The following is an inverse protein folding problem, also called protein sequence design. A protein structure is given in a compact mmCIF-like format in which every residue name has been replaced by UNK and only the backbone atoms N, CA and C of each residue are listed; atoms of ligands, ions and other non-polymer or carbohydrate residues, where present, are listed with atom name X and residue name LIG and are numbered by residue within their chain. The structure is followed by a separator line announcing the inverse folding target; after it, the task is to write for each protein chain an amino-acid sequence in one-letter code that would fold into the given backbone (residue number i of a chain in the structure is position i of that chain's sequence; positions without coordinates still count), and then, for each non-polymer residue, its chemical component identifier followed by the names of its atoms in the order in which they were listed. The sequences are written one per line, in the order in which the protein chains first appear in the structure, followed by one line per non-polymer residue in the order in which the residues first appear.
data_IF_579276768090
#
_entry.id   IF_579276768090
#
_cell.length_a   1.000
_cell.length_b   1.000
_cell.length_c   1.000
_cell.angle_alpha   90.00
_cell.angle_beta   90.00
_cell.angle_gamma   90.00
#
_symmetry.space_group_name_H-M   'P 1'
#
loop_
_entity.id
_entity.type
_entity.pdbx_description
1 polymer ?
#
# COMPACT_ATOMS: atom_id res chain seq x y z
N UNK A 1 -6.69 24.01 3.17
CA UNK A 1 -5.83 22.67 3.79
C UNK A 1 -5.47 22.51 2.24
N UNK A 2 -4.16 23.15 1.62
CA UNK A 2 -3.53 22.31 0.81
C UNK A 2 -3.04 21.47 0.51
N UNK A 3 -3.58 20.38 -0.62
CA UNK A 3 -3.01 19.27 -1.07
C UNK A 3 -1.64 19.89 -1.33
N UNK A 4 -0.36 19.57 -0.06
CA UNK A 4 0.97 19.56 -1.28
C UNK A 4 1.15 18.40 -1.80
N UNK A 5 2.09 18.70 -3.07
CA UNK A 5 2.55 17.54 -3.68
C UNK A 5 3.98 16.68 -2.65
N UNK A 6 3.34 15.42 -2.42
CA UNK A 6 4.89 14.64 -1.45
C UNK A 6 5.46 13.94 -2.39
N UNK A 7 5.48 14.20 -3.83
CA UNK A 7 6.30 12.80 -4.24
C UNK A 7 7.71 12.99 -4.75
N UNK A 8 7.87 14.44 -4.24
CA UNK A 8 9.17 14.73 -3.80
C UNK A 8 9.67 14.90 -2.26
N UNK A 9 8.81 14.45 -1.71
CA UNK A 9 8.87 14.44 -0.22
C UNK A 9 9.50 12.76 0.46
N UNK A 10 9.77 11.98 -0.67
CA UNK A 10 9.87 10.61 -0.31
C UNK A 10 11.23 10.27 -0.60
N UNK A 11 11.66 9.93 0.36
CA UNK A 11 13.39 9.28 0.01
C UNK A 11 13.17 7.58 0.71
N UNK A 12 14.18 6.87 0.77
CA UNK A 12 14.68 5.55 0.75
C UNK A 12 13.69 4.96 1.75
N UNK A 13 13.47 5.81 3.15
CA UNK A 13 13.17 5.60 4.36
C UNK A 13 11.60 6.02 4.29
N UNK A 14 11.19 6.31 3.19
CA UNK A 14 9.46 6.78 3.31
C UNK A 14 9.37 8.39 3.47
N UNK A 15 7.96 9.11 3.87
CA UNK A 15 8.05 10.34 3.69
C UNK A 15 9.26 11.20 5.13
N UNK A 16 9.70 12.52 4.37
CA UNK A 16 11.21 12.93 5.10
C UNK A 16 10.20 13.97 6.08
N UNK A 17 10.35 14.17 6.74
CA UNK A 17 10.02 15.27 8.14
C UNK A 17 10.47 17.11 7.83
N UNK A 18 11.36 17.02 6.57
CA UNK A 18 12.08 18.37 6.14
C UNK A 18 10.95 18.67 5.14
N UNK A 19 10.49 17.97 4.75
CA UNK A 19 9.40 17.90 3.37
C UNK A 19 8.44 18.69 4.14
N UNK A 20 7.54 17.77 4.91
CA UNK A 20 6.45 18.28 6.30
C UNK A 20 6.70 19.91 6.66
N UNK A 21 8.29 20.05 7.10
CA UNK A 21 8.44 21.40 7.44
C UNK A 21 8.30 22.78 6.34
N UNK A 22 8.66 22.55 5.37
CA UNK A 22 9.11 23.44 4.30
C UNK A 22 7.37 23.33 3.82
N UNK A 23 6.68 22.43 3.80
CA UNK A 23 5.61 22.16 3.19
C UNK A 23 4.32 23.45 4.22
N UNK A 24 4.89 23.37 5.53
CA UNK A 24 3.77 23.90 6.17
C UNK A 24 2.72 22.98 7.01
N UNK A 25 2.76 22.12 6.57
CA UNK A 25 1.65 20.76 6.82
C UNK A 25 1.62 20.23 8.30
N UNK A 26 0.03 20.62 8.92
CA UNK A 26 -0.50 20.48 10.09
C UNK A 26 -0.97 18.61 9.81
N UNK A 27 -1.01 17.81 8.95
CA UNK A 27 -1.71 16.37 8.86
C UNK A 27 -1.11 15.98 7.91
N UNK A 28 -0.47 14.80 8.14
CA UNK A 28 0.02 13.97 7.05
C UNK A 28 -0.53 12.27 6.62
N UNK A 29 -1.17 11.93 5.60
CA UNK A 29 -1.55 10.48 5.61
C UNK A 29 -0.41 9.75 5.53
N UNK A 30 -0.19 8.50 5.94
CA UNK A 30 0.79 7.71 5.53
C UNK A 30 0.40 6.39 5.79
N UNK A 31 0.91 5.40 4.92
CA UNK A 31 1.02 4.19 5.41
C UNK A 31 2.11 3.19 5.54
N UNK A 32 2.60 3.54 7.02
CA UNK A 32 3.81 2.72 7.13
C UNK A 32 4.52 1.40 7.38
N UNK A 33 3.09 0.73 7.56
CA UNK A 33 3.42 -0.66 7.26
C UNK A 33 3.76 -1.23 6.23
N UNK A 34 3.14 -1.06 5.30
CA UNK A 34 3.20 -1.03 3.77
C UNK A 34 2.85 0.02 2.96
N UNK A 35 3.91 1.20 2.62
CA UNK A 35 3.35 2.26 1.52
C UNK A 35 3.05 1.76 0.09
N UNK A 36 1.77 2.36 0.12
CA UNK A 36 1.45 2.37 -1.51
C UNK A 36 1.52 3.42 -2.00
N UNK A 37 1.86 3.32 -3.41
CA UNK A 37 2.67 2.54 -4.53
C UNK A 37 4.15 1.48 -4.19
N UNK A 38 4.48 2.55 -3.43
CA UNK A 38 5.96 2.16 -3.32
C UNK A 38 6.89 0.72 -2.39
N UNK A 39 5.84 -0.22 -1.81
CA UNK A 39 6.02 -0.77 -1.08
C UNK A 39 6.90 -0.68 0.02
N UNK A 40 7.34 0.46 0.25
CA UNK A 40 7.96 0.78 1.26
C UNK A 40 7.52 0.63 2.88
N UNK A 41 8.88 0.19 3.20
CA UNK A 41 7.90 -0.58 5.03
C UNK A 41 9.00 0.67 5.78
N UNK A 42 7.98 1.82 6.25
CA UNK A 42 9.08 2.66 6.78
C UNK A 42 9.90 2.12 8.48
N UNK A 43 10.70 2.70 8.42
CA UNK A 43 12.05 2.14 9.86
C UNK A 43 11.40 3.05 10.59
N UNK A 44 11.49 2.18 11.74
CA UNK A 44 11.41 2.88 13.21
C UNK A 44 12.05 4.02 13.52
N UNK A 45 13.39 4.51 13.06
CA UNK A 45 13.50 5.57 13.04
C UNK A 45 12.91 6.68 12.18
N UNK A 46 12.24 6.64 11.30
CA UNK A 46 11.55 7.36 10.57
C UNK A 46 10.07 7.76 11.39
N UNK A 47 9.58 6.30 11.78
CA UNK A 47 8.37 6.68 12.65
C UNK A 47 8.14 7.31 13.47
N UNK A 48 9.32 7.22 14.46
CA UNK A 48 9.75 8.21 15.63
C UNK A 48 9.63 9.43 15.11
N UNK A 49 11.14 10.34 14.34
CA UNK A 49 11.11 11.48 13.70
C UNK A 49 9.55 11.90 13.13
N UNK A 50 8.75 11.25 12.53
CA UNK A 50 7.47 11.79 12.57
C UNK A 50 6.24 12.10 13.93
N UNK A 51 6.43 11.27 14.90
CA UNK A 51 5.57 11.16 16.34
C UNK A 51 6.31 12.67 16.87
N UNK A 52 7.86 12.73 16.73
CA UNK A 52 8.55 13.82 17.27
C UNK A 52 7.98 15.21 16.28
N UNK A 53 7.63 14.99 14.74
CA UNK A 53 7.62 16.31 14.26
C UNK A 53 5.64 16.60 14.24
N UNK A 54 5.00 15.66 15.08
CA UNK A 54 3.67 15.66 14.97
C UNK A 54 3.75 16.96 16.74
N UNK A 55 4.51 16.10 17.75
CA UNK A 55 4.38 16.64 18.64
C UNK A 55 5.11 18.28 19.14
N UNK A 56 5.65 19.04 18.03
CA UNK A 56 6.41 20.03 18.11
C UNK A 56 5.19 21.28 18.10
N UNK A 57 3.75 20.89 17.59
CA UNK A 57 2.70 21.54 17.35
C UNK A 57 1.44 20.75 17.84
N UNK A 58 0.59 22.00 18.61
CA UNK A 58 -0.58 21.15 19.02
C UNK A 58 -1.82 20.76 18.09
N UNK A 59 -1.71 21.75 16.61
CA UNK A 59 -2.86 21.19 15.52
C UNK A 59 -2.20 19.93 14.91
N UNK A 60 -0.93 19.58 14.56
CA UNK A 60 -0.40 18.50 13.84
C UNK A 60 -0.83 17.39 14.24
N UNK A 61 -0.90 16.29 13.09
CA UNK A 61 -1.31 15.09 13.43
C UNK A 61 -1.22 14.06 12.30
N UNK A 62 -0.97 12.57 12.81
CA UNK A 62 -0.75 11.55 11.88
C UNK A 62 -2.00 10.93 11.22
N UNK A 63 -2.17 10.61 9.94
CA UNK A 63 -3.22 9.77 9.85
C UNK A 63 -3.10 8.17 8.95
N UNK A 64 -2.78 7.47 9.90
CA UNK A 64 -2.10 6.23 10.12
C UNK A 64 -2.94 5.34 8.97
N UNK A 65 -2.56 4.87 7.71
CA UNK A 65 -3.80 3.87 6.49
C UNK A 65 -2.88 2.73 6.94
N UNK A 66 -3.06 1.93 8.17
CA UNK A 66 -2.82 0.73 8.41
C UNK A 66 -3.74 -0.52 7.14
N UNK A 67 -4.22 -0.45 5.83
CA UNK A 67 -4.65 -1.09 5.01
C UNK A 67 -4.50 -2.62 4.95
N UNK A 68 -3.25 -3.22 4.99
CA UNK A 68 -2.61 -4.15 4.76
C UNK A 68 -1.79 -4.86 5.53
N UNK A 69 -0.97 -4.15 6.63
CA UNK A 69 0.00 -4.99 7.75
C UNK A 69 -0.60 -6.22 8.03
N UNK A 70 -1.78 -7.03 8.04
CA UNK A 70 -1.40 -8.60 8.38
C UNK A 70 -1.41 -9.10 7.60
N UNK A 71 -0.82 -8.30 6.69
CA UNK A 71 -0.59 -9.41 5.56
C UNK A 71 0.94 -9.14 5.62
N UNK A 72 2.15 -9.56 6.40
CA UNK A 72 3.44 -9.27 6.68
C UNK A 72 4.00 -10.81 6.36
N UNK A 73 5.11 -11.30 5.91
CA UNK A 73 5.49 -12.46 5.54
C UNK A 73 6.63 -13.06 6.20
N UNK A 74 7.51 -11.47 5.85
CA UNK A 74 9.21 -11.72 6.67
C UNK A 74 9.19 -10.78 7.89
N UNK A 75 9.68 -11.39 9.05
CA UNK A 75 10.24 -10.97 9.98
C UNK A 75 9.20 -10.88 11.09
N UNK A 76 9.54 -9.84 12.27
CA UNK A 76 8.18 -9.76 13.44
C UNK A 76 6.87 -8.31 12.77
N UNK A 77 6.03 -8.93 13.37
CA UNK A 77 4.95 -7.33 13.01
C UNK A 77 5.91 -5.98 13.73
N UNK A 78 5.75 -5.13 12.89
CA UNK A 78 6.38 -3.33 13.11
C UNK A 78 5.25 -2.64 14.30
N UNK A 79 5.56 -2.86 15.14
CA UNK A 79 4.29 -1.62 16.19
C UNK A 79 3.55 -0.28 15.44
N UNK A 80 2.77 0.06 15.36
CA UNK A 80 2.26 0.82 14.37
C UNK A 80 2.52 2.31 14.75
N UNK A 81 2.31 3.46 14.42
CA UNK A 81 2.56 4.53 15.18
C UNK A 81 1.61 4.90 15.92
N UNK A 82 0.04 4.38 16.52
CA UNK A 82 -0.75 4.27 16.95
C UNK A 82 -0.19 3.89 18.47
N UNK A 83 0.32 2.43 18.22
CA UNK A 83 0.33 1.88 19.17
C UNK A 83 1.72 2.62 20.47
N UNK A 84 2.43 3.18 19.82
CA UNK A 84 3.61 3.66 20.66
C UNK A 84 3.74 5.36 20.65
N UNK A 85 2.41 6.01 19.65
CA UNK A 85 1.77 7.51 20.41
C UNK A 85 1.14 8.09 21.82
N UNK A 86 2.50 8.55 22.59
CA UNK A 86 1.90 8.92 23.97
C UNK A 86 1.66 9.74 23.99
N UNK A 87 1.66 10.76 22.96
CA UNK A 87 1.45 11.96 22.69
C UNK A 87 -0.31 12.33 22.45
N UNK A 88 -0.97 11.34 21.93
CA UNK A 88 -2.13 11.45 21.35
C UNK A 88 -2.33 11.98 19.76
N UNK A 89 -1.16 11.86 18.92
CA UNK A 89 -1.05 12.78 17.57
C UNK A 89 -1.28 11.45 16.62
N UNK A 90 -1.76 10.64 16.63
CA UNK A 90 -2.25 9.58 15.41
C UNK A 90 -3.68 9.15 15.93
N UNK A 91 -4.01 9.76 13.99
CA UNK A 91 -5.49 8.61 13.93
C UNK A 91 -5.33 7.32 13.26
N UNK A 92 -5.68 6.30 13.67
CA UNK A 92 -5.52 4.90 13.06
C UNK A 92 -6.36 4.91 12.47
N UNK A 93 -6.11 4.15 11.33
CA UNK A 93 -7.69 3.72 10.02
C UNK A 93 -6.66 2.60 9.76
N UNK A 94 -7.78 1.27 9.15
CA UNK A 94 -7.87 0.13 8.70
C UNK A 94 -9.43 0.05 8.26
N UNK A 95 -9.17 -1.29 7.52
CA UNK A 95 -10.30 -1.99 6.19
C UNK A 95 -10.34 -3.11 6.79
N UNK A 96 -11.73 -3.98 6.90
CA UNK A 96 -12.23 -5.07 6.44
C UNK A 96 -11.51 -5.43 5.25
N UNK A 97 -11.75 -4.80 3.98
CA UNK A 97 -12.17 -4.93 2.88
C UNK A 97 -10.92 -5.86 2.14
N UNK A 98 -9.67 -6.08 2.76
CA UNK A 98 -8.42 -6.77 2.06
C UNK A 98 -8.68 -8.13 3.03
N UNK A 99 -8.68 -7.93 4.50
CA UNK A 99 -8.67 -9.04 5.46
C UNK A 99 -10.09 -9.94 5.41
N UNK A 100 -11.35 -9.72 4.85
CA UNK A 100 -12.34 -10.23 4.79
C UNK A 100 -12.69 -10.34 3.35
N UNK A 101 -13.37 -9.27 2.79
CA UNK A 101 -13.38 -9.45 1.53
C UNK A 101 -13.39 -7.69 0.62
N UNK A 102 -13.25 -7.14 -0.13
CA UNK A 102 -13.68 -6.80 -1.13
C UNK A 102 -15.51 -5.14 -0.72
N UNK A 103 -16.02 -6.48 -1.04
CA UNK A 103 -17.48 -6.37 -1.12
C UNK A 103 -18.04 -5.94 0.42
N UNK A 104 -17.56 -6.36 1.94
CA UNK A 104 -17.80 -5.83 2.82
C UNK A 104 -17.75 -4.19 2.93
N UNK A 105 -17.13 -3.69 2.22
CA UNK A 105 -16.87 -2.48 2.48
C UNK A 105 -16.86 -1.68 4.03
N UNK A 106 -16.51 -2.20 4.86
CA UNK A 106 -16.05 -1.69 6.64
C UNK A 106 -14.89 -0.78 6.89
N UNK A 107 -14.72 0.22 6.99
CA UNK A 107 -13.32 0.44 7.61
C UNK A 107 -13.59 0.97 9.06
N UNK A 108 -12.57 1.14 9.52
CA UNK A 108 -12.44 2.12 11.16
C UNK A 108 -11.49 2.90 11.28
N UNK A 109 -12.31 3.79 12.60
CA UNK A 109 -10.94 4.54 12.53
C UNK A 109 -10.85 4.54 14.22
N UNK A 110 -9.36 4.94 14.92
CA UNK A 110 -9.28 5.06 16.23
C UNK A 110 -9.00 6.03 16.28
N UNK A 111 -9.65 7.13 16.94
CA UNK A 111 -9.14 8.83 17.49
C UNK A 111 -8.28 8.62 18.88
N UNK A 112 -7.38 9.75 18.87
CA UNK A 112 -6.84 10.05 20.08
C UNK A 112 -7.75 10.82 20.69
N UNK A 113 -7.78 10.22 22.30
CA UNK A 113 -9.22 10.88 23.34
C UNK A 113 -9.43 12.34 22.96
N UNK A 114 -8.19 13.11 23.17
CA UNK A 114 -8.23 14.57 22.76
C UNK A 114 -9.42 15.41 21.52
N UNK A 115 -9.30 14.45 20.36
CA UNK A 115 -10.18 14.75 19.53
C UNK A 115 -11.51 14.04 19.70
N UNK A 116 -11.91 13.67 20.67
CA UNK A 116 -13.38 12.85 21.19
C UNK A 116 -14.28 13.70 21.03
N UNK A 117 -14.34 15.16 21.99
CA UNK A 117 -14.90 16.31 22.63
C UNK A 117 -15.48 17.14 21.26
N UNK A 118 -14.33 17.35 19.94
CA UNK A 118 -14.52 17.90 18.74
C UNK A 118 -14.77 17.36 17.46
N UNK A 119 -14.77 15.76 17.65
CA UNK A 119 -15.64 14.87 16.87
C UNK A 119 -17.12 14.71 17.13
N UNK A 120 -17.58 14.40 18.54
CA UNK A 120 -19.09 14.60 18.86
C UNK A 120 -19.59 15.82 18.39
N UNK A 121 -18.88 17.03 18.90
CA UNK A 121 -19.24 18.20 18.74
C UNK A 121 -19.72 18.48 17.41
N UNK A 122 -18.49 17.80 16.33
CA UNK A 122 -18.65 18.50 14.37
C UNK A 122 -19.45 17.56 13.95
N UNK A 123 -19.56 16.33 14.46
CA UNK A 123 -19.93 15.18 13.44
C UNK A 123 -20.67 13.96 13.96
N UNK A 124 -20.92 14.20 14.98
CA UNK A 124 -21.94 13.63 16.16
C UNK A 124 -23.11 12.64 15.62
N UNK A 125 -23.86 14.04 15.00
CA UNK A 125 -25.07 14.37 13.90
C UNK A 125 -25.36 13.28 12.94
N UNK A 126 -23.94 12.74 12.45
CA UNK A 126 -24.24 11.76 10.90
C UNK A 126 -24.20 10.11 12.05
N UNK A 127 -25.33 9.62 11.26
CA UNK A 127 -24.83 8.41 11.63
C UNK A 127 -24.37 7.40 10.81
N UNK A 128 -23.76 6.09 11.36
CA UNK A 128 -22.95 5.28 10.63
C UNK A 128 -23.11 5.11 9.54
N UNK A 129 -22.68 4.40 8.27
CA UNK A 129 -22.89 4.41 7.10
C UNK A 129 -22.90 2.75 7.26
N UNK A 130 -22.23 2.22 7.72
CA UNK A 130 -22.38 0.49 8.13
C UNK A 130 -24.01 0.30 8.88
N UNK A 131 -24.49 -0.30 8.30
CA UNK A 131 -25.39 -0.98 9.07
C UNK A 131 -25.40 -1.89 10.14
N UNK A 132 -26.46 -1.83 11.11
CA UNK A 132 -26.18 -2.44 12.68
C UNK A 132 -25.99 -4.15 12.03
N UNK A 133 -26.77 -4.52 11.34
CA UNK A 133 -26.69 -5.59 10.90
C UNK A 133 -25.34 -6.31 10.43
N UNK A 134 -24.68 -5.41 9.83
CA UNK A 134 -23.20 -6.06 9.51
C UNK A 134 -22.62 -5.56 10.43
N UNK A 135 -22.71 -4.57 11.48
CA UNK A 135 -21.72 -4.80 12.66
C UNK A 135 -21.92 -5.79 13.53
N UNK A 136 -23.19 -5.84 13.68
CA UNK A 136 -23.35 -7.65 14.46
C UNK A 136 -22.56 -8.83 13.83
N UNK A 137 -22.68 -8.91 13.05
CA UNK A 137 -22.84 -9.89 12.18
C UNK A 137 -20.97 -9.84 11.96
N UNK A 138 -20.14 -8.68 12.08
CA UNK A 138 -18.49 -8.63 12.18
C UNK A 138 -18.10 -8.53 13.60
N UNK A 139 -18.93 -8.35 14.48
CA UNK A 139 -18.44 -8.05 15.82
C UNK A 139 -18.46 -9.78 16.48
N UNK A 140 -19.95 -10.26 16.06
CA UNK A 140 -19.99 -12.02 16.15
C UNK A 140 -18.91 -12.70 15.51
N UNK A 141 -18.92 -12.88 14.17
CA UNK A 141 -17.66 -13.46 13.55
C UNK A 141 -16.19 -12.98 14.12
N UNK A 142 -16.11 -12.18 14.86
CA UNK A 142 -14.53 -12.09 15.67
C UNK A 142 -14.42 -12.78 17.14
N UNK A 143 -15.56 -12.17 18.24
CA UNK A 143 -16.00 -12.53 18.96
C UNK A 143 -15.78 -14.28 19.53
N UNK A 144 -16.38 -15.28 18.15
CA UNK A 144 -16.71 -16.37 18.04
C UNK A 144 -14.84 -16.77 17.88
N UNK A 145 -13.81 -15.86 17.40
CA UNK A 145 -12.57 -16.50 17.02
C UNK A 145 -12.26 -16.90 14.67
N UNK A 146 -13.63 -17.12 14.26
CA UNK A 146 -13.70 -17.14 13.01
C UNK A 146 -12.90 -15.82 12.00
N UNK A 147 -12.63 -14.86 12.87
CA UNK A 147 -11.96 -14.02 12.15
C UNK A 147 -10.56 -14.23 12.05
N UNK A 148 -10.10 -14.62 13.25
CA UNK A 148 -8.50 -15.46 13.23
C UNK A 148 -8.12 -16.41 12.39
N UNK A 149 -8.89 -16.90 12.57
CA UNK A 149 -8.81 -18.26 11.66
C UNK A 149 -9.27 -18.26 9.92
N UNK A 150 -9.56 -17.32 9.66
CA UNK A 150 -9.82 -16.69 8.43
C UNK A 150 -8.58 -16.00 8.08
N UNK A 151 -8.16 -15.25 8.98
CA UNK A 151 -6.65 -14.42 8.48
C UNK A 151 -5.57 -15.19 8.34
N UNK A 152 -5.60 -15.88 9.61
CA UNK A 152 -4.23 -17.18 9.09
C UNK A 152 -4.80 -18.20 7.90
N UNK A 153 -5.80 -18.30 7.53
CA UNK A 153 -5.94 -18.97 6.30
C UNK A 153 -5.49 -17.91 4.75
N UNK A 154 -5.82 -16.38 4.90
CA UNK A 154 -5.92 -15.87 4.36
C UNK A 154 -4.30 -15.24 3.99
N UNK A 155 -3.60 -14.90 5.00
CA UNK A 155 -1.84 -15.10 5.06
C UNK A 155 -1.13 -16.40 4.49
N UNK A 156 -1.89 -17.81 4.65
CA UNK A 156 -1.54 -18.78 4.24
C UNK A 156 -1.60 -18.67 2.28
N UNK A 157 -2.88 -18.10 2.17
CA UNK A 157 -2.88 -18.47 1.04
C UNK A 157 -2.43 -16.76 -0.13
N UNK A 158 -1.95 -15.53 0.34
CA UNK A 158 -1.14 -15.03 0.02
C UNK A 158 0.07 -14.83 -0.14
N UNK A 159 0.64 -15.72 1.04
CA UNK A 159 1.91 -16.25 1.07
C UNK A 159 2.53 -17.27 -0.22
N UNK A 160 1.75 -17.86 -0.47
CA UNK A 160 1.50 -18.98 -1.49
C UNK A 160 1.68 -18.32 -2.78
N UNK A 161 0.77 -17.61 -3.02
CA UNK A 161 0.24 -16.85 -4.27
C UNK A 161 1.26 -15.69 -4.94
N UNK A 162 2.05 -15.03 -3.85
CA UNK A 162 3.27 -14.26 -3.80
C UNK A 162 4.55 -14.98 -4.58
N UNK A 163 4.31 -16.00 -3.42
CA UNK A 163 5.60 -17.23 -4.17
C UNK A 163 5.14 -17.76 -5.31
N UNK A 164 4.27 -18.07 -5.91
CA UNK A 164 3.95 -18.33 -7.36
C UNK A 164 4.12 -17.53 -8.48
N UNK A 165 3.74 -16.47 -8.14
CA UNK A 165 3.91 -15.42 -8.76
C UNK A 165 5.46 -14.63 -8.94
N UNK A 166 6.18 -14.65 -8.13
CA UNK A 166 7.29 -14.63 -7.87
C UNK A 166 8.30 -15.40 -8.70
N UNK A 167 8.07 -16.81 -8.76
CA UNK A 167 8.76 -17.82 -9.23
C UNK A 167 8.28 -18.20 -11.20
N UNK A 168 7.31 -17.60 -11.06
CA UNK A 168 6.54 -17.73 -12.49
C UNK A 168 7.49 -16.36 -13.03
N UNK A 169 7.43 -15.35 -12.57
CA UNK A 169 8.71 -13.92 -12.79
C UNK A 169 10.30 -14.81 -13.36
N UNK A 170 10.45 -15.01 -12.41
CA UNK A 170 11.49 -15.50 -12.12
C UNK A 170 12.11 -17.01 -13.11
N UNK A 171 11.25 -17.46 -13.12
CA UNK A 171 11.41 -18.84 -14.04
C UNK A 171 10.82 -18.55 -15.53
N UNK A 172 10.52 -17.20 -16.06
CA UNK A 172 9.74 -17.36 -17.06
C UNK A 172 10.84 -16.37 -18.18
N UNK A 173 9.94 -16.01 -19.70
CA UNK A 173 10.51 -15.15 -20.32
C UNK A 173 11.33 -13.62 -20.06
N UNK A 174 10.97 -13.29 -18.71
CA UNK A 174 11.21 -11.62 -18.51
C UNK A 174 12.41 -11.85 -17.12
N UNK A 175 12.58 -13.26 -17.29
CA UNK A 175 13.29 -13.57 -16.18
C UNK A 175 15.29 -12.88 -16.03
N UNK A 176 15.35 -12.82 -17.57
CA UNK A 176 16.64 -11.68 -17.28
C UNK A 176 16.49 -9.76 -17.21
N UNK A 177 15.44 -9.52 -17.44
CA UNK A 177 15.01 -8.03 -17.49
C UNK A 177 14.48 -7.48 -16.49
N UNK A 178 13.81 -8.87 -15.39
CA UNK A 178 12.95 -8.40 -14.30
C UNK A 178 13.69 -8.63 -13.08
N UNK A 179 13.64 -7.85 -12.26
CA UNK A 179 14.37 -7.41 -11.27
C UNK A 179 12.96 -7.23 -9.72
N UNK A 180 12.74 -7.68 -9.04
CA UNK A 180 11.26 -7.92 -7.98
C UNK A 180 12.17 -7.09 -6.72
N UNK A 181 11.24 -6.27 -5.97
CA UNK A 181 11.80 -5.62 -4.90
C UNK A 181 10.31 -5.28 -3.87
N UNK A 182 10.74 -5.06 -2.68
CA UNK A 182 9.79 -4.78 -1.85
C UNK A 182 8.54 -6.28 -1.69
N UNK A 183 8.68 -6.73 -1.60
CA UNK A 183 8.16 -8.56 -1.82
C UNK A 183 7.49 -9.26 -0.31
N UNK A 184 7.91 -8.58 0.91
CA UNK A 184 8.73 -8.95 2.19
C UNK A 184 6.87 -8.83 3.07
N UNK A 185 6.36 -7.55 2.35
CA UNK A 185 4.92 -7.28 2.65
C UNK A 185 3.87 -7.17 2.15
N UNK A 186 2.72 -6.91 2.66
CA UNK A 186 1.34 -6.32 1.94
C UNK A 186 1.17 -7.03 0.60
N UNK A 187 0.23 -6.99 0.17
CA UNK A 187 -0.04 -7.27 -1.38
C UNK A 187 -0.08 -7.02 -2.66
N UNK A 188 1.15 -6.19 -3.02
CA UNK A 188 1.73 -5.93 -3.75
C UNK A 188 3.30 -6.17 -4.03
N UNK A 189 3.91 -5.68 -4.85
CA UNK A 189 5.64 -5.92 -5.16
C UNK A 189 6.29 -4.97 -5.83
N UNK A 190 7.20 -4.40 -6.08
CA UNK A 190 7.32 -3.70 -7.03
C UNK A 190 8.40 -4.62 -7.82
N UNK A 191 7.92 -4.13 -9.03
CA UNK A 191 8.98 -5.18 -10.18
C UNK A 191 9.31 -3.91 -11.63
N UNK A 192 10.84 -3.67 -11.45
CA UNK A 192 11.54 -3.10 -12.22
C UNK A 192 11.73 -3.50 -13.61
N UNK A 193 11.94 -3.42 -15.04
CA UNK A 193 12.11 -3.91 -16.38
C UNK A 193 13.71 -3.53 -16.78
N UNK A 194 13.93 -3.78 -16.90
CA UNK A 194 15.32 -3.84 -17.85
C UNK A 194 15.07 -3.52 -19.68
N UNK A 195 14.64 -1.74 -19.92
CA UNK A 195 14.05 -1.81 -21.28
C UNK A 195 14.05 -0.03 -21.27
N UNK A 196 14.81 -0.25 -22.74
CA UNK A 196 14.98 1.75 -23.22
C UNK A 196 13.97 2.40 -23.53
N UNK A 197 12.73 1.78 -23.10
CA UNK A 197 11.06 2.33 -23.42
C UNK A 197 10.77 2.80 -22.37
N UNK A 198 10.05 3.95 -22.78
CA UNK A 198 9.79 4.97 -21.54
C UNK A 198 8.47 4.64 -21.31
N UNK A 199 8.21 4.28 -20.30
CA UNK A 199 7.31 4.13 -18.91
C UNK A 199 5.54 4.24 -19.75
N UNK A 200 5.45 5.13 -20.26
CA UNK A 200 3.95 5.38 -21.39
C UNK A 200 3.82 4.53 -23.10
N UNK A 201 4.94 4.36 -23.78
CA UNK A 201 5.09 3.58 -24.65
C UNK A 201 5.07 1.86 -24.24
N UNK A 202 5.95 1.32 -22.98
CA UNK A 202 5.77 0.29 -22.40
C UNK A 202 4.19 -0.08 -22.43
N UNK A 203 3.56 0.75 -21.63
CA UNK A 203 2.33 0.66 -21.35
C UNK A 203 1.11 0.51 -22.62
N UNK A 204 1.47 1.28 -23.51
CA UNK A 204 0.76 0.70 -25.06
C UNK A 204 0.96 -0.29 -25.30
N UNK A 205 2.10 -1.06 -25.63
CA UNK A 205 2.57 -1.97 -26.15
C UNK A 205 2.04 -2.85 -25.43
N UNK A 206 2.05 -2.74 -24.37
CA UNK A 206 1.34 -4.01 -23.46
C UNK A 206 -0.21 -4.10 -23.46
N UNK A 207 -0.81 -3.27 -23.40
CA UNK A 207 -2.36 -2.58 -23.68
C UNK A 207 -2.67 -3.66 -25.13
N UNK A 208 -1.56 -3.05 -26.06
CA UNK A 208 -2.10 -3.67 -27.70
C UNK A 208 -2.49 -5.36 -27.53
N UNK A 209 -1.09 -5.69 -26.91
CA UNK A 209 -1.18 -7.66 -26.02
C UNK A 209 -2.01 -8.20 -25.23
N UNK A 210 -3.20 -7.08 -25.06
CA UNK A 210 -3.55 -7.40 -24.01
C UNK A 210 -3.24 -7.86 -22.51
N UNK A 211 -2.17 -7.47 -22.41
CA UNK A 211 -1.84 -7.12 -20.90
C UNK A 211 -1.65 -5.72 -20.03
N UNK A 212 -2.55 -5.31 -19.10
CA UNK A 212 -2.18 -3.89 -18.86
C UNK A 212 -1.24 -3.94 -17.46
N UNK A 213 -0.80 -2.75 -17.57
CA UNK A 213 0.68 -2.38 -16.82
C UNK A 213 0.07 -1.42 -16.12
N UNK A 214 0.26 -1.34 -14.45
CA UNK A 214 0.42 -0.32 -13.69
C UNK A 214 1.68 0.36 -13.93
N UNK A 215 1.88 1.42 -14.14
CA UNK A 215 3.31 1.86 -14.03
C UNK A 215 3.97 3.05 -12.33
N UNK A 216 4.58 2.35 -11.66
CA UNK A 216 5.37 3.42 -10.63
C UNK A 216 4.86 5.16 -10.60
N UNK A 217 5.26 5.53 -11.90
CA UNK A 217 4.69 6.93 -12.59
C UNK A 217 3.88 7.05 -12.63
N UNK A 218 2.55 6.52 -12.72
CA UNK A 218 1.29 7.08 -12.77
C UNK A 218 0.68 7.68 -11.70
N UNK A 219 1.32 7.30 -10.33
CA UNK A 219 0.86 7.32 -8.70
C UNK A 219 2.14 8.72 -8.35
N UNK A 220 2.81 9.53 -9.05
CA UNK A 220 3.70 10.50 -9.07
C UNK A 220 3.20 11.77 -9.28
N UNK A 221 2.30 12.81 -9.19
CA UNK A 221 2.27 14.46 -10.07
C UNK A 221 3.10 14.54 -10.82
N UNK A 222 4.25 14.61 -10.64
CA UNK A 222 5.30 14.57 -11.85
C UNK A 222 5.43 13.44 -11.79
N UNK A 223 5.70 12.70 -13.41
CA UNK A 223 5.68 11.44 -13.46
C UNK A 223 7.23 10.94 -13.91
N UNK A 224 7.87 12.09 -14.26
CA UNK A 224 8.94 12.13 -14.57
C UNK A 224 10.02 11.90 -13.17
N UNK A 225 9.70 12.52 -12.21
CA UNK A 225 10.13 12.60 -10.81
C UNK A 225 9.97 10.70 -10.07
N UNK A 226 9.19 9.94 -10.80
CA UNK A 226 9.10 8.66 -10.99
C UNK A 226 10.87 7.91 -11.34
N UNK A 227 11.12 6.93 -10.47
CA UNK A 227 12.07 6.19 -11.47
C UNK A 227 11.46 5.37 -12.11
N UNK A 228 12.17 5.46 -13.19
CA UNK A 228 11.77 4.61 -14.29
C UNK A 228 11.25 3.21 -14.49
N UNK A 229 10.24 2.53 -15.68
CA UNK A 229 10.42 1.22 -15.88
C UNK A 229 10.38 0.16 -14.85
N UNK A 230 9.42 1.24 -13.91
CA UNK A 230 9.11 0.50 -12.82
C UNK A 230 6.98 0.12 -12.62
N UNK A 231 7.17 -1.27 -12.30
CA UNK A 231 5.91 -1.33 -12.45
C UNK A 231 5.37 -2.43 -10.87
N UNK A 232 4.05 -1.66 -10.08
CA UNK A 232 3.35 -2.11 -8.99
C UNK A 232 2.71 -3.00 -9.34
N UNK A 233 2.79 -4.30 -9.25
CA UNK A 233 2.29 -5.90 -9.04
C UNK A 233 1.66 -6.35 -8.05
N UNK A 234 0.39 -5.63 -8.35
CA UNK A 234 -0.64 -6.18 -7.12
C UNK A 234 -1.48 -7.63 -6.89
N UNK A 235 -0.43 -9.16 -6.54
CA UNK A 235 -0.34 -9.92 -6.97
C UNK A 235 -1.65 -10.30 -6.66
N UNK A 236 -2.37 -10.03 -5.20
CA UNK A 236 -3.48 -10.25 -4.46
C UNK A 236 -4.87 -10.70 -5.94
N UNK A 237 -4.88 -9.88 -6.74
CA UNK A 237 -5.57 -9.97 -8.01
C UNK A 237 -5.23 -10.73 -9.28
N UNK A 238 -3.99 -11.02 -9.34
CA UNK A 238 -3.46 -12.31 -10.23
C UNK A 238 -4.07 -13.45 -10.54
N UNK A 239 -4.38 -13.66 -12.18
CA UNK A 239 -4.90 -15.09 -11.88
C UNK A 239 -3.56 -15.94 -12.47
N UNK A 240 -3.11 -16.98 -11.75
CA UNK A 240 -1.88 -17.34 -11.76
C UNK A 240 -2.02 -18.74 -13.28
N UNK A 241 -2.70 -19.03 -13.37
CA UNK A 241 -2.88 -20.00 -14.99
C UNK A 241 -3.16 -18.94 -15.91
N UNK A 242 -3.11 -17.68 -15.73
CA UNK A 242 -3.07 -16.95 -16.85
C UNK A 242 -1.55 -15.87 -17.13
N UNK A 243 -0.79 -16.01 -15.57
CA UNK A 243 0.42 -15.38 -15.83
C UNK A 243 1.26 -15.88 -16.83
N UNK A 244 1.66 -16.88 -16.75
CA UNK A 244 2.11 -17.69 -18.05
C UNK A 244 2.38 -16.89 -19.30
N UNK A 245 1.23 -16.92 -19.60
CA UNK A 245 1.02 -16.31 -21.43
C UNK A 245 0.49 -14.62 -20.78
N UNK A 246 0.55 -14.07 -20.06
CA UNK A 246 0.71 -12.92 -20.00
C UNK A 246 2.06 -12.10 -19.99
N UNK A 247 3.30 -13.38 -19.27
CA UNK A 247 4.59 -12.60 -19.53
C UNK A 247 5.37 -13.11 -20.74
N UNK A 248 4.28 -14.28 -21.59
CA UNK A 248 5.34 -14.29 -22.77
C UNK A 248 4.73 -12.95 -23.89
N UNK A 249 3.22 -12.54 -23.65
CA UNK A 249 3.34 -11.83 -24.86
C UNK A 249 3.90 -9.99 -24.32
N UNK A 250 4.19 -9.90 -22.82
CA UNK A 250 5.19 -9.27 -22.75
C UNK A 250 6.43 -9.44 -22.58
N UNK A 251 6.96 -10.14 -23.08
CA UNK A 251 8.32 -9.99 -23.61
C UNK A 251 8.34 -9.92 -25.35
N UNK A 252 7.14 -10.28 -26.05
CA UNK A 252 7.43 -10.05 -27.80
C UNK A 252 7.54 -8.82 -28.01
N UNK A 253 7.41 -7.70 -26.60
CA UNK A 253 7.67 -6.27 -27.02
C UNK A 253 9.08 -6.35 -27.81
N UNK A 254 10.12 -6.70 -26.74
CA UNK A 254 11.52 -6.77 -27.07
C UNK A 254 11.78 -8.04 -28.38
N UNK A 255 11.44 -8.60 -28.42
CA UNK A 255 11.94 -9.47 -29.45
C UNK A 255 11.27 -8.81 -31.01
N UNK A 256 10.36 -8.27 -31.15
CA UNK A 256 10.17 -7.31 -32.11
C UNK A 256 11.02 -5.97 -32.37
N UNK A 257 11.89 -5.68 -31.42
CA UNK A 257 12.52 -4.58 -31.46
C UNK A 257 14.31 -4.81 -31.50
N UNK A 258 14.75 -6.52 -31.42
CA UNK A 258 16.04 -7.15 -31.64
C UNK A 258 15.87 -7.55 -33.09
N UNK A 259 14.76 -7.49 -33.73
CA UNK A 259 14.51 -7.95 -35.20
C UNK A 259 14.07 -6.60 -35.61
N UNK A 260 14.27 -5.32 -35.71
CA UNK A 260 14.01 -4.03 -36.71
C UNK A 260 15.35 -3.25 -36.23
#
# INVERSE_FOLDING_TARGET
MTLTDFSAALDAAGLSVAALDAAGADVVHISPSHHYPTGIVMPIARRQELLHWAEREPDRFILEDDYDSEFRFVGRPIPTLFSVDEGGRVIYLNTFSKTIAPSIRISYMVLPHRLLPTFREKLGFYSSTVSGFEQYTLARFMAEGYYEKHLNRMRKRYHQKRDAVIACIRGGPLAERARITEEDAGLHFLMTLDTPLPDGALRRLAAQRGVRLAMLSEYYNDPAAAPPHVLVVNYSGIDIEKLPRALARLAEIWEEQDHA
#
